data_IF_617292015110
#
_entry.id   IF_617292015110
#
_cell.length_a   1.000
_cell.length_b   1.000
_cell.length_c   1.000
_cell.angle_alpha   90.00
_cell.angle_beta   90.00
_cell.angle_gamma   90.00
#
_symmetry.space_group_name_H-M   'P 1'
#
loop_
_entity.id
_entity.type
_entity.pdbx_description
1 polymer ?
#
# COMPACT_ATOMS: atom_id res chain seq x y z
N UNK A 1 -5.46 -41.03 19.06
CA UNK A 1 -6.61 -41.01 19.99
C UNK A 1 -7.55 -41.10 19.22
N UNK A 2 -8.45 -42.35 18.94
CA UNK A 2 -9.25 -42.61 18.19
C UNK A 2 -10.99 -41.74 17.90
N UNK A 3 -11.14 -40.84 16.98
CA UNK A 3 -12.23 -40.26 17.07
C UNK A 3 -13.60 -40.45 16.97
N UNK A 4 -14.33 -41.02 17.88
CA UNK A 4 -15.57 -41.44 17.72
C UNK A 4 -16.35 -40.77 16.63
N UNK A 5 -16.91 -41.55 15.43
CA UNK A 5 -17.81 -40.73 14.65
C UNK A 5 -19.15 -40.16 15.53
N UNK A 6 -19.34 -39.28 15.38
CA UNK A 6 -20.65 -38.00 15.65
C UNK A 6 -21.45 -38.94 15.33
N UNK A 7 -22.63 -38.96 15.87
CA UNK A 7 -24.03 -39.63 15.35
C UNK A 7 -24.59 -38.12 14.53
N UNK A 8 -25.28 -38.47 13.56
CA UNK A 8 -25.68 -37.83 11.76
C UNK A 8 -26.70 -36.85 12.17
N UNK A 9 -27.41 -37.08 12.99
CA UNK A 9 -28.82 -36.59 13.57
C UNK A 9 -28.59 -35.27 14.17
N UNK A 10 -27.36 -34.29 14.44
CA UNK A 10 -27.30 -33.48 14.65
C UNK A 10 -26.70 -32.32 13.80
N UNK A 11 -27.39 -32.00 12.58
CA UNK A 11 -26.33 -30.88 11.81
C UNK A 11 -26.11 -29.69 11.91
N UNK A 12 -26.49 -29.39 13.34
CA UNK A 12 -25.93 -28.06 14.38
C UNK A 12 -24.61 -28.19 15.08
N UNK A 13 -24.46 -29.71 15.41
CA UNK A 13 -23.19 -30.00 16.28
C UNK A 13 -21.99 -30.79 15.17
N UNK A 14 -22.74 -31.09 13.77
CA UNK A 14 -22.02 -31.69 12.77
C UNK A 14 -21.09 -29.87 12.05
N UNK A 15 -22.00 -28.94 11.65
CA UNK A 15 -21.66 -27.66 11.73
C UNK A 15 -20.20 -27.13 12.52
N UNK A 16 -21.07 -27.14 13.79
CA UNK A 16 -20.03 -26.70 14.37
C UNK A 16 -18.93 -27.14 14.70
N UNK A 17 -19.00 -28.33 14.41
CA UNK A 17 -17.60 -29.85 14.42
C UNK A 17 -16.87 -29.29 13.58
N UNK A 18 -17.72 -28.92 11.92
CA UNK A 18 -16.69 -28.61 11.11
C UNK A 18 -16.01 -27.14 10.68
N UNK A 19 -16.74 -26.08 12.07
CA UNK A 19 -16.59 -24.80 12.06
C UNK A 19 -15.26 -25.26 12.65
N UNK A 20 -15.11 -25.84 14.06
CA UNK A 20 -14.48 -26.42 14.93
C UNK A 20 -13.08 -26.71 14.21
N UNK A 21 -13.08 -27.52 13.54
CA UNK A 21 -12.28 -28.57 12.41
C UNK A 21 -11.48 -27.52 11.79
N UNK A 22 -11.97 -26.25 11.14
CA UNK A 22 -11.73 -25.76 10.16
C UNK A 22 -10.54 -24.37 11.04
N UNK A 23 -11.20 -24.58 12.47
CA UNK A 23 -10.39 -23.32 13.16
C UNK A 23 -9.33 -23.71 13.80
N UNK A 24 -9.11 -24.98 13.20
CA UNK A 24 -7.52 -25.70 13.44
C UNK A 24 -6.74 -24.64 12.68
N UNK A 25 -6.14 -23.40 13.02
CA UNK A 25 -5.12 -22.73 12.42
C UNK A 25 -6.44 -21.85 11.42
N UNK A 26 -7.29 -20.69 12.68
CA UNK A 26 -7.56 -19.29 12.22
C UNK A 26 -6.69 -18.56 11.84
N UNK A 27 -6.17 -18.60 10.55
CA UNK A 27 -5.06 -17.87 9.55
C UNK A 27 -5.97 -15.96 9.69
N UNK A 28 -5.74 -15.89 10.78
CA UNK A 28 -5.69 -13.91 10.80
C UNK A 28 -5.51 -13.58 9.59
N UNK A 29 -6.72 -13.05 8.36
CA UNK A 29 -6.50 -12.22 7.80
C UNK A 29 -6.93 -11.04 8.34
N UNK A 30 -6.14 -9.74 7.39
CA UNK A 30 -6.57 -8.71 7.65
C UNK A 30 -7.55 -8.28 6.30
N UNK A 31 -8.54 -7.82 7.40
CA UNK A 31 -10.19 -7.76 6.06
C UNK A 31 -9.93 -6.76 5.31
N UNK A 32 -11.36 -6.63 5.09
CA UNK A 32 -11.25 -4.81 3.62
C UNK A 32 -10.87 -4.09 4.45
N UNK A 33 -10.40 -2.86 4.62
CA UNK A 33 -10.31 -1.79 5.49
C UNK A 33 -11.73 -1.26 5.67
N UNK A 34 -12.08 -0.71 6.59
CA UNK A 34 -12.92 0.09 7.11
C UNK A 34 -12.74 1.31 6.32
N UNK A 35 -14.34 1.92 6.44
CA UNK A 35 -13.91 3.84 6.20
C UNK A 35 -13.00 4.09 7.02
N UNK A 36 -11.89 4.37 7.12
CA UNK A 36 -10.58 4.90 7.67
C UNK A 36 -11.00 6.24 8.36
N UNK A 37 -11.90 6.94 7.60
CA UNK A 37 -12.08 8.47 7.42
C UNK A 37 -13.04 8.60 8.87
N UNK A 38 -14.35 7.78 8.69
CA UNK A 38 -15.69 7.84 9.56
C UNK A 38 -14.89 7.38 10.52
N UNK A 39 -14.09 5.79 10.81
CA UNK A 39 -13.58 5.33 11.95
C UNK A 39 -12.60 6.78 12.49
N UNK A 40 -12.09 7.43 12.01
CA UNK A 40 -11.31 8.49 12.45
C UNK A 40 -11.70 9.35 13.07
N UNK A 41 -13.00 10.10 12.37
CA UNK A 41 -14.00 11.06 12.88
C UNK A 41 -14.71 10.86 14.25
N UNK A 42 -15.45 9.49 14.19
CA UNK A 42 -15.60 9.13 15.59
C UNK A 42 -14.89 8.79 16.69
N UNK A 43 -13.91 7.98 16.22
CA UNK A 43 -12.35 7.98 17.56
C UNK A 43 -12.19 9.71 17.79
N UNK A 44 -11.85 10.43 16.84
CA UNK A 44 -11.64 12.66 17.32
C UNK A 44 -12.89 12.45 18.49
N UNK A 45 -13.93 12.39 17.96
CA UNK A 45 -15.04 12.94 18.49
C UNK A 45 -15.07 12.28 20.15
N UNK A 46 -14.72 10.58 20.09
CA UNK A 46 -14.55 10.34 21.40
C UNK A 46 -13.62 10.96 22.56
N UNK A 47 -12.42 11.10 21.73
CA UNK A 47 -11.20 11.20 22.52
C UNK A 47 -11.44 13.20 23.19
N UNK A 48 -11.91 14.08 22.24
CA UNK A 48 -12.12 15.53 22.23
C UNK A 48 -13.43 15.42 23.41
N UNK A 49 -14.65 14.62 23.47
CA UNK A 49 -15.24 14.06 24.63
C UNK A 49 -14.74 14.25 26.03
N UNK A 50 -14.23 13.25 25.99
CA UNK A 50 -13.50 12.55 27.20
C UNK A 50 -12.28 13.56 27.39
N UNK A 51 -11.87 14.70 27.04
CA UNK A 51 -10.91 16.02 27.29
C UNK A 51 -11.95 16.81 28.07
N UNK A 52 -13.16 17.15 27.35
CA UNK A 52 -14.09 18.54 27.65
C UNK A 52 -14.90 17.82 29.15
N UNK A 53 -15.49 16.65 29.00
CA UNK A 53 -15.82 16.49 30.33
C UNK A 53 -14.59 16.16 31.25
N UNK A 54 -13.33 16.05 31.03
CA UNK A 54 -12.60 15.55 32.34
C UNK A 54 -12.17 14.16 32.41
N UNK A 55 -12.60 13.35 31.95
CA UNK A 55 -12.87 11.74 32.26
C UNK A 55 -11.86 11.23 30.90
N UNK A 56 -11.48 9.84 31.35
CA UNK A 56 -10.74 9.31 31.19
C UNK A 56 -11.28 8.70 29.52
N UNK A 57 -10.17 8.20 28.48
CA UNK A 57 -11.08 7.78 27.51
C UNK A 57 -10.92 6.02 27.95
N UNK A 58 -12.59 6.07 27.07
CA UNK A 58 -12.36 4.33 27.50
C UNK A 58 -11.83 3.56 26.88
N UNK A 59 -10.74 2.37 27.24
CA UNK A 59 -10.48 1.06 26.83
C UNK A 59 -10.39 0.97 25.43
N UNK A 60 -11.52 0.70 25.50
CA UNK A 60 -11.74 -0.16 23.98
C UNK A 60 -11.87 1.25 22.81
N UNK A 61 -11.78 2.04 22.76
CA UNK A 61 -11.58 3.57 21.85
C UNK A 61 -9.84 3.43 21.18
N UNK A 62 -8.58 3.24 22.59
CA UNK A 62 -7.69 3.26 22.02
C UNK A 62 -7.03 2.43 21.05
N UNK A 63 -8.01 2.06 20.94
CA UNK A 63 -7.46 0.33 19.66
C UNK A 63 -7.47 1.37 17.85
N UNK A 64 -8.53 2.03 18.20
CA UNK A 64 -9.22 2.84 17.07
C UNK A 64 -8.14 4.21 16.59
N UNK A 65 -7.41 4.88 17.66
CA UNK A 65 -6.86 5.89 18.01
C UNK A 65 -5.42 6.08 16.74
N UNK A 66 -5.10 5.36 16.49
CA UNK A 66 -4.27 6.04 14.93
C UNK A 66 -5.42 6.30 13.62
N UNK A 67 -6.51 5.78 13.51
CA UNK A 67 -7.28 6.65 12.44
C UNK A 67 -7.98 7.94 12.87
N UNK A 68 -7.35 8.38 13.58
CA UNK A 68 -7.63 9.76 14.13
C UNK A 68 -6.21 10.49 14.18
N UNK A 69 -5.21 10.42 13.75
CA UNK A 69 -4.20 10.47 14.26
C UNK A 69 -3.74 11.74 12.85
N UNK A 70 -4.17 11.41 11.68
CA UNK A 70 -3.72 12.37 10.66
C UNK A 70 -5.42 12.55 9.91
N UNK A 71 -5.87 13.47 10.59
CA UNK A 71 -7.38 14.09 9.73
C UNK A 71 -7.28 14.88 9.70
N UNK A 72 -8.27 15.76 8.98
CA UNK A 72 -8.02 16.83 8.34
C UNK A 72 -7.42 18.20 9.77
N UNK A 73 -6.43 19.26 9.38
CA UNK A 73 -5.92 20.02 10.68
C UNK A 73 -6.89 20.24 12.55
N UNK A 74 -8.02 20.48 11.97
CA UNK A 74 -8.96 21.26 12.97
C UNK A 74 -9.10 19.78 13.53
N UNK A 75 -9.57 18.79 13.45
CA UNK A 75 -9.96 17.08 13.48
C UNK A 75 -9.02 16.54 14.05
N UNK A 76 -7.65 16.72 14.07
CA UNK A 76 -6.57 15.85 14.03
C UNK A 76 -6.29 15.50 15.76
N UNK A 77 -5.56 14.24 15.99
CA UNK A 77 -4.92 14.22 17.50
C UNK A 77 -3.67 14.10 16.85
N UNK A 78 -3.05 14.29 16.05
CA UNK A 78 -1.61 14.63 15.72
C UNK A 78 -0.45 15.37 16.61
N UNK A 79 -1.45 15.91 17.07
CA UNK A 79 -0.86 17.33 17.91
C UNK A 79 -0.90 16.80 19.29
N UNK A 80 -1.71 16.01 20.02
CA UNK A 80 -1.93 15.27 21.35
C UNK A 80 -0.87 14.61 21.72
N UNK A 81 0.15 15.41 22.38
CA UNK A 81 1.28 14.48 23.25
C UNK A 81 1.69 13.58 23.81
N UNK A 82 0.32 13.97 24.20
CA UNK A 82 -0.01 13.18 25.76
C UNK A 82 -0.61 11.61 25.30
N UNK A 83 -2.01 11.77 24.32
CA UNK A 83 -2.57 10.85 23.64
C UNK A 83 -1.63 9.78 23.15
N UNK A 84 -0.45 10.66 22.78
CA UNK A 84 0.42 10.01 21.18
C UNK A 84 0.99 9.06 22.01
N UNK A 85 2.20 9.43 23.09
CA UNK A 85 2.69 8.84 24.58
C UNK A 85 2.11 7.82 25.22
N UNK A 86 0.73 8.00 25.68
CA UNK A 86 -0.33 7.13 26.18
C UNK A 86 -0.14 5.54 25.51
N UNK A 87 -0.38 6.16 23.70
CA UNK A 87 -0.86 5.02 23.00
C UNK A 87 0.02 3.95 22.37
N UNK A 88 1.43 4.46 21.95
CA UNK A 88 2.91 4.12 22.04
C UNK A 88 3.11 3.34 22.97
N UNK A 89 3.21 3.71 24.86
CA UNK A 89 3.99 3.28 25.31
C UNK A 89 3.03 2.31 26.55
N UNK A 90 1.96 2.46 26.33
CA UNK A 90 1.07 1.83 27.55
C UNK A 90 -0.34 0.48 26.49
N UNK A 91 -0.94 1.38 25.61
CA UNK A 91 -2.42 0.66 24.95
C UNK A 91 -1.26 -0.01 24.11
N UNK A 92 -0.76 0.03 23.15
CA UNK A 92 -0.22 -0.83 22.24
C UNK A 92 0.40 -1.98 22.76
N UNK A 93 1.43 -1.97 23.65
CA UNK A 93 2.36 -2.77 24.31
C UNK A 93 1.54 -3.79 25.04
N UNK A 94 0.56 -3.20 25.74
CA UNK A 94 -0.51 -4.08 26.66
C UNK A 94 -0.85 -4.84 25.87
N UNK A 95 -1.36 -4.30 24.52
CA UNK A 95 -2.27 -5.26 23.77
C UNK A 95 -1.57 -6.62 23.35
N UNK A 96 -0.45 -7.02 23.52
CA UNK A 96 0.71 -7.60 23.03
C UNK A 96 0.44 -8.79 23.95
N UNK A 97 0.17 -8.36 25.42
CA UNK A 97 -0.24 -9.58 26.30
C UNK A 97 -1.74 -10.36 26.13
N UNK A 98 -2.43 -10.19 25.41
CA UNK A 98 -3.45 -10.63 25.27
C UNK A 98 -3.57 -11.42 23.59
N UNK A 99 -2.75 -12.15 23.30
CA UNK A 99 -2.33 -12.96 21.96
C UNK A 99 -3.93 -12.80 21.15
N UNK A 100 -5.04 -13.53 21.90
CA UNK A 100 -6.43 -13.64 20.90
C UNK A 100 -7.01 -12.06 20.54
N UNK A 101 -6.86 -11.11 20.90
CA UNK A 101 -7.10 -9.94 20.64
C UNK A 101 -6.35 -9.16 19.84
N UNK A 102 -4.61 -9.48 19.89
CA UNK A 102 -3.81 -8.13 19.47
C UNK A 102 -3.89 -8.27 17.69
N UNK A 103 -4.49 -9.13 17.24
CA UNK A 103 -4.75 -8.94 15.79
C UNK A 103 -5.96 -7.71 15.44
N UNK A 104 -6.57 -7.42 16.36
CA UNK A 104 -7.93 -6.32 16.51
C UNK A 104 -6.80 -4.70 16.55
N UNK A 105 -5.63 -5.10 17.01
CA UNK A 105 -4.65 -3.76 17.26
C UNK A 105 -4.05 -3.51 16.08
N UNK A 106 -3.28 -5.26 15.18
CA UNK A 106 -2.87 -4.78 14.15
C UNK A 106 -3.66 -4.35 12.76
N UNK A 107 -4.82 -4.33 12.75
CA UNK A 107 -5.53 -3.77 11.29
C UNK A 107 -5.47 -1.86 11.68
N UNK A 108 -5.83 -1.46 12.49
CA UNK A 108 -5.35 0.13 12.60
C UNK A 108 -3.64 0.21 12.32
N UNK A 109 -3.19 -0.09 12.86
CA UNK A 109 -1.74 -0.13 12.29
C UNK A 109 -1.47 -0.24 10.80
N UNK A 110 -2.01 -1.46 9.91
CA UNK A 110 -1.78 -1.47 8.83
C UNK A 110 -2.29 -0.78 7.90
N UNK A 111 -3.73 -0.64 8.11
CA UNK A 111 -4.16 0.38 7.31
C UNK A 111 -3.92 1.78 7.36
N UNK A 112 -3.66 2.48 8.80
CA UNK A 112 -2.97 3.69 8.67
C UNK A 112 -1.42 4.11 7.88
N UNK A 113 -1.03 3.14 8.53
CA UNK A 113 0.69 3.35 7.94
C UNK A 113 0.65 3.43 6.11
N UNK A 114 -0.39 2.40 5.33
CA UNK A 114 -0.30 2.63 4.46
C UNK A 114 -1.11 3.95 4.00
N UNK A 115 -2.36 4.13 4.17
CA UNK A 115 -3.02 5.46 3.90
C UNK A 115 -2.80 6.35 3.99
N UNK A 116 -1.79 6.79 5.23
CA UNK A 116 -1.58 7.88 5.77
C UNK A 116 0.28 8.19 5.59
N UNK A 117 0.76 7.34 4.62
CA UNK A 117 2.35 6.63 4.82
C UNK A 117 3.04 8.06 4.47
N UNK A 118 3.68 8.83 5.40
CA UNK A 118 4.36 10.17 5.57
C UNK A 118 6.01 9.87 6.03
N UNK A 119 6.54 9.43 5.14
CA UNK A 119 8.08 9.04 6.20
C UNK A 119 9.10 9.81 6.76
N UNK A 120 8.73 11.46 6.38
CA UNK A 120 9.55 12.50 6.75
C UNK A 120 8.65 13.10 8.38
N UNK A 121 7.08 12.95 8.14
CA UNK A 121 6.33 13.22 9.56
C UNK A 121 7.25 12.62 10.88
N UNK A 122 7.51 12.94 11.75
CA UNK A 122 8.05 12.01 13.23
C UNK A 122 7.27 11.55 14.08
N UNK A 123 5.81 11.74 13.50
CA UNK A 123 4.63 10.51 14.34
C UNK A 123 4.62 9.51 13.86
N UNK A 124 4.86 9.83 12.61
CA UNK A 124 4.86 8.45 11.47
C UNK A 124 5.73 7.87 11.14
N UNK A 125 7.19 8.15 11.93
CA UNK A 125 8.11 7.51 11.95
C UNK A 125 8.07 6.88 13.06
N UNK A 126 7.36 6.62 13.90
CA UNK A 126 7.55 6.17 15.47
C UNK A 126 6.32 5.20 15.40
N UNK A 127 5.12 5.49 14.43
CA UNK A 127 4.03 4.43 13.99
C UNK A 127 4.54 3.43 13.16
N UNK A 128 5.45 3.51 12.48
CA UNK A 128 6.35 2.94 11.55
C UNK A 128 7.26 2.04 12.39
N UNK A 129 7.68 2.74 13.07
CA UNK A 129 8.74 1.90 14.40
C UNK A 129 8.37 1.07 15.10
N UNK A 130 7.04 1.27 15.54
CA UNK A 130 5.89 0.34 16.84
C UNK A 130 5.24 -0.63 15.83
N UNK A 131 5.26 -0.32 15.11
CA UNK A 131 4.05 -1.07 13.53
C UNK A 131 5.18 -2.29 13.50
N UNK A 132 6.21 -2.20 13.24
CA UNK A 132 7.38 -3.19 12.71
C UNK A 132 7.41 -4.09 13.66
N UNK A 133 8.02 -3.38 14.88
CA UNK A 133 8.12 -4.21 16.53
C UNK A 133 6.50 -4.78 16.72
N UNK A 134 5.77 -4.77 16.63
CA UNK A 134 3.78 -5.02 16.66
C UNK A 134 4.25 -6.42 16.00
N UNK A 135 4.07 -6.12 14.76
CA UNK A 135 4.32 -7.03 13.70
C UNK A 135 5.24 -8.25 13.87
N UNK A 136 6.14 -8.36 14.27
CA UNK A 136 7.74 -8.99 14.76
C UNK A 136 7.43 -9.83 15.80
N UNK A 137 6.39 -9.35 16.85
CA UNK A 137 6.06 -9.82 18.08
C UNK A 137 5.67 -11.82 17.90
N UNK A 138 6.66 -12.73 18.55
CA UNK A 138 5.41 -13.85 18.84
C UNK A 138 4.37 -14.21 19.43
N UNK A 139 3.68 -12.97 20.04
CA UNK A 139 2.58 -12.26 20.62
C UNK A 139 1.30 -12.91 19.12
N UNK A 140 1.85 -12.33 18.42
CA UNK A 140 0.81 -12.13 16.67
C UNK A 140 0.95 -13.24 16.35
N UNK A 141 -0.10 -13.89 15.90
CA UNK A 141 -0.24 -15.38 14.90
C UNK A 141 -0.38 -14.78 13.72
N UNK A 142 0.80 -14.08 12.44
CA UNK A 142 0.49 -13.92 11.11
C UNK A 142 0.15 -14.74 10.04
N UNK A 143 -1.25 -15.03 9.37
CA UNK A 143 -1.27 -15.61 8.02
C UNK A 143 -0.21 -15.70 6.73
N UNK A 144 -0.06 -16.30 6.46
CA UNK A 144 1.11 -16.49 5.14
C UNK A 144 1.15 -15.29 4.62
N UNK A 145 0.28 -14.37 3.72
CA UNK A 145 0.36 -13.69 3.22
C UNK A 145 1.24 -12.30 3.86
N UNK A 146 0.60 -11.53 4.84
CA UNK A 146 0.21 -10.95 5.91
C UNK A 146 1.92 -10.70 6.71
N UNK A 147 2.44 -12.38 6.94
CA UNK A 147 3.96 -12.64 7.49
C UNK A 147 4.69 -12.29 6.24
N UNK A 148 4.33 -12.22 5.28
CA UNK A 148 5.21 -12.19 4.26
C UNK A 148 5.22 -10.42 3.51
N UNK A 149 4.19 -9.90 3.87
CA UNK A 149 4.31 -8.62 3.56
C UNK A 149 4.88 -7.85 4.26
N UNK A 150 5.02 -7.71 6.22
CA UNK A 150 5.44 -7.58 7.14
C UNK A 150 6.88 -8.19 7.49
N UNK A 151 7.61 -9.13 7.09
CA UNK A 151 8.51 -9.54 7.58
C UNK A 151 9.41 -10.39 6.38
N UNK A 152 8.91 -10.54 5.34
CA UNK A 152 9.84 -10.61 4.35
C UNK A 152 10.19 -9.48 3.15
N UNK A 153 8.94 -8.84 3.04
CA UNK A 153 9.35 -7.58 2.21
C UNK A 153 9.36 -6.47 3.05
N UNK A 154 9.35 -6.37 4.07
CA UNK A 154 9.55 -5.39 5.09
C UNK A 154 8.49 -4.21 4.98
N UNK A 155 7.40 -4.52 4.64
CA UNK A 155 6.52 -3.54 4.07
C UNK A 155 6.29 -1.80 5.32
N UNK A 156 6.21 -2.63 6.29
CA UNK A 156 6.71 -1.60 7.26
C UNK A 156 7.54 -0.76 7.50
N UNK A 157 8.68 -0.97 7.03
CA UNK A 157 10.40 -0.05 7.12
C UNK A 157 9.58 1.36 6.09
N UNK A 158 10.01 2.17 6.65
CA UNK A 158 9.12 3.75 5.52
C UNK A 158 10.28 3.99 4.72
N UNK A 159 11.46 3.51 5.05
CA UNK A 159 12.70 3.71 4.67
C UNK A 159 13.05 3.07 3.12
N UNK A 160 12.70 1.16 3.52
CA UNK A 160 12.96 0.65 2.49
C UNK A 160 11.57 -0.25 1.98
N UNK A 161 10.86 0.00 3.06
CA UNK A 161 9.42 -0.91 2.10
C UNK A 161 8.75 -0.51 1.03
N UNK A 162 8.84 1.14 0.76
CA UNK A 162 8.10 0.93 -0.84
C UNK A 162 9.09 0.03 -1.82
N UNK A 163 10.41 0.17 -1.78
CA UNK A 163 11.25 -0.25 -3.30
C UNK A 163 11.38 -2.00 -2.63
N UNK A 164 11.34 -2.36 -1.95
CA UNK A 164 11.05 -3.80 -1.92
C UNK A 164 9.19 -4.56 -2.47
N UNK A 165 8.51 -3.25 -1.72
CA UNK A 165 7.52 -3.99 -2.61
C UNK A 165 7.44 -3.71 -4.31
N UNK A 166 7.71 -2.23 -4.58
CA UNK A 166 8.55 -2.30 -6.53
C UNK A 166 9.04 -3.16 -6.79
N UNK A 167 10.37 -4.15 -6.37
CA UNK A 167 10.80 -5.07 -6.86
C UNK A 167 9.71 -6.36 -6.86
N UNK A 168 9.12 -6.50 -5.40
CA UNK A 168 8.18 -7.47 -5.44
C UNK A 168 7.18 -7.79 -6.66
N UNK A 169 6.60 -6.82 -6.38
CA UNK A 169 5.69 -6.74 -7.88
C UNK A 169 6.44 -6.46 -9.39
N UNK A 170 7.66 -6.26 -9.69
CA UNK A 170 7.98 -6.77 -10.51
C UNK A 170 8.16 -7.96 -10.99
N UNK A 171 8.91 -9.04 -9.94
CA UNK A 171 8.90 -10.11 -9.64
C UNK A 171 8.27 -11.33 -10.35
N UNK A 172 7.02 -10.83 -9.85
CA UNK A 172 5.77 -11.28 -9.88
C UNK A 172 4.96 -11.67 -11.61
N UNK A 173 5.95 -10.64 -11.82
CA UNK A 173 5.74 -11.07 -13.34
C UNK A 173 3.83 -10.71 -13.28
N UNK A 174 2.86 -10.91 -13.36
CA UNK A 174 1.35 -10.85 -12.84
C UNK A 174 0.94 -9.50 -12.92
N UNK A 175 1.60 -8.50 -13.13
CA UNK A 175 1.38 -7.02 -13.11
C UNK A 175 1.05 -6.56 -11.70
N UNK A 176 0.17 -5.44 -11.15
CA UNK A 176 0.14 -5.08 -9.40
C UNK A 176 -0.71 -5.56 -9.05
N UNK A 177 -2.17 -5.69 -10.10
CA UNK A 177 -3.42 -6.43 -9.60
C UNK A 177 -3.11 -8.10 -9.26
N UNK A 178 -2.16 -8.81 -9.88
CA UNK A 178 -1.91 -10.19 -9.38
C UNK A 178 -1.06 -10.23 -8.27
N UNK A 179 -0.21 -8.76 -8.24
CA UNK A 179 0.33 -8.90 -7.21
C UNK A 179 -0.72 -8.68 -5.58
N UNK A 180 -1.89 -7.87 -5.81
CA UNK A 180 -2.59 -7.43 -4.83
C UNK A 180 -3.24 -8.70 -4.07
N UNK A 181 -3.75 -9.52 -5.26
CA UNK A 181 -4.59 -10.87 -5.43
C UNK A 181 -3.50 -12.49 -4.09
N UNK A 182 -2.76 -11.70 -4.74
CA UNK A 182 -1.50 -13.01 -4.05
C UNK A 182 -1.37 -12.39 -2.96
N UNK A 183 -1.15 -11.05 -1.95
CA UNK A 183 -0.92 -11.01 -0.97
C UNK A 183 -2.11 -11.03 -0.19
N UNK A 184 -3.34 -11.13 -0.62
CA UNK A 184 -4.47 -10.86 -0.42
C UNK A 184 -5.27 -9.51 0.27
N UNK A 185 -4.45 -8.39 -0.48
CA UNK A 185 -4.46 -7.22 -0.36
C UNK A 185 -6.26 -6.76 -0.83
N UNK A 186 -6.93 -5.38 -0.71
CA UNK A 186 -7.80 -4.95 -1.22
C UNK A 186 -7.36 -4.24 -2.63
N UNK A 187 -8.44 -4.07 -3.82
CA UNK A 187 -7.60 -3.56 -4.88
C UNK A 187 -7.77 -1.64 -4.75
N UNK A 188 -8.51 -1.37 -3.71
CA UNK A 188 -8.32 0.03 -3.23
C UNK A 188 -6.68 0.30 -2.94
N UNK A 189 -5.74 -0.61 -2.30
CA UNK A 189 -4.47 -0.77 -1.89
C UNK A 189 -3.95 0.05 -2.94
N UNK A 190 -4.26 0.34 -4.51
CA UNK A 190 -3.26 1.27 -5.37
C UNK A 190 -3.45 2.83 -5.31
N UNK A 191 -4.85 3.09 -4.36
CA UNK A 191 -5.06 4.49 -4.35
C UNK A 191 -4.57 4.92 -2.94
N UNK A 192 -3.66 3.98 -2.15
CA UNK A 192 -3.02 4.53 -0.66
C UNK A 192 -1.32 5.26 -1.10
N UNK A 193 -1.15 6.07 0.00
CA UNK A 193 0.05 7.37 0.04
C UNK A 193 1.32 6.01 -0.21
N UNK A 194 1.44 5.12 0.35
CA UNK A 194 2.25 3.88 0.33
C UNK A 194 2.56 3.21 -1.00
N UNK A 195 1.24 3.16 -1.64
CA UNK A 195 1.33 2.29 -3.02
C UNK A 195 2.10 3.27 -4.03
N UNK A 196 1.52 5.05 -3.83
CA UNK A 196 2.22 5.76 -4.61
C UNK A 196 3.49 6.12 -4.33
N UNK A 197 3.85 5.76 -3.03
CA UNK A 197 5.67 6.14 -2.80
C UNK A 197 6.19 4.47 -3.66
N UNK A 198 5.86 3.59 -3.19
CA UNK A 198 6.38 2.48 -4.21
C UNK A 198 6.17 2.41 -5.68
N UNK A 199 5.50 3.14 -6.44
CA UNK A 199 5.40 3.80 -7.64
C UNK A 199 6.47 4.44 -7.95
N UNK A 200 6.50 5.32 -7.13
CA UNK A 200 7.66 6.60 -7.09
C UNK A 200 9.26 5.59 -7.20
N UNK A 201 9.21 4.47 -6.51
CA UNK A 201 10.95 3.99 -6.37
C UNK A 201 10.60 2.84 -7.24
N UNK A 202 9.42 2.11 -8.01
CA UNK A 202 9.88 1.48 -9.28
C UNK A 202 10.39 2.68 -10.59
N UNK A 203 9.75 3.86 -10.72
CA UNK A 203 10.08 5.07 -11.72
C UNK A 203 11.85 5.17 -11.85
N UNK A 204 12.34 5.07 -10.11
CA UNK A 204 13.70 5.54 -10.15
C UNK A 204 14.85 3.93 -10.41
N UNK A 205 14.10 2.52 -10.43
CA UNK A 205 14.87 1.19 -10.44
C UNK A 205 15.89 1.90 -12.15
N UNK A 206 17.04 0.99 -11.75
CA UNK A 206 18.40 1.01 -12.63
C UNK A 206 18.00 1.19 -14.25
N UNK A 207 18.58 1.81 -15.04
CA UNK A 207 18.04 1.65 -16.38
C UNK A 207 17.95 0.99 -17.40
N UNK A 208 18.97 -0.34 -16.67
CA UNK A 208 19.10 -1.74 -17.54
C UNK A 208 17.95 -2.49 -17.20
N UNK A 209 16.92 -2.11 -15.61
CA UNK A 209 15.31 -3.00 -15.63
C UNK A 209 14.80 -1.76 -16.37
N UNK A 210 14.63 -0.82 -16.30
CA UNK A 210 13.39 -0.01 -17.12
C UNK A 210 13.71 -0.27 -18.73
N UNK A 211 14.78 -0.94 -19.26
CA UNK A 211 14.30 -1.28 -20.60
C UNK A 211 13.74 -2.61 -20.94
N UNK A 212 13.30 -3.54 -19.45
CA UNK A 212 13.05 -4.62 -19.75
C UNK A 212 11.76 -4.56 -20.57
N UNK A 213 10.65 -5.66 -20.83
CA UNK A 213 9.78 -5.39 -21.49
C UNK A 213 9.17 -5.28 -20.45
N UNK A 214 8.90 -6.61 -19.53
CA UNK A 214 7.99 -7.00 -17.88
C UNK A 214 7.59 -5.60 -17.43
N UNK A 215 9.18 -4.58 -17.68
CA UNK A 215 9.26 -3.46 -16.26
C UNK A 215 7.96 -2.43 -16.91
N UNK A 216 8.47 -2.50 -18.66
CA UNK A 216 7.62 -1.12 -19.11
C UNK A 216 5.91 -1.74 -19.11
N UNK A 217 5.30 -2.79 -19.27
CA UNK A 217 4.24 -3.27 -19.19
C UNK A 217 3.57 -2.95 -17.68
N UNK A 218 4.32 -3.36 -16.40
CA UNK A 218 4.12 -2.90 -15.23
C UNK A 218 4.04 -1.28 -15.06
N UNK A 219 5.04 -0.76 -15.35
CA UNK A 219 4.93 0.56 -15.30
C UNK A 219 3.68 1.41 -16.35
N UNK A 220 3.20 0.73 -17.22
CA UNK A 220 1.62 1.32 -17.56
C UNK A 220 0.33 0.29 -17.35
N UNK A 221 0.95 -0.85 -16.88
CA UNK A 221 -0.19 -1.37 -15.83
C UNK A 221 -0.64 -0.79 -14.70
N UNK A 222 -0.04 -0.22 -14.07
CA UNK A 222 -0.09 0.58 -12.65
C UNK A 222 -0.02 1.87 -12.48
N UNK A 223 0.75 2.91 -13.31
CA UNK A 223 1.05 3.88 -13.92
C UNK A 223 -0.50 4.75 -14.27
N UNK A 224 -1.22 3.60 -15.31
CA UNK A 224 -2.33 4.29 -16.06
C UNK A 224 -3.38 3.50 -15.43
N UNK A 225 -4.55 3.95 -15.37
CA UNK A 225 -5.85 3.41 -15.03
C UNK A 225 -6.69 3.55 -16.29
N UNK A 226 -7.97 2.37 -16.07
CA UNK A 226 -8.97 2.17 -16.96
C UNK A 226 -9.38 2.67 -17.68
N UNK A 227 -9.42 4.23 -17.58
CA UNK A 227 -9.91 5.39 -18.06
C UNK A 227 -8.80 5.75 -19.49
N UNK A 228 -7.52 5.47 -19.31
CA UNK A 228 -6.67 6.02 -19.73
C UNK A 228 -5.90 7.39 -19.12
N UNK A 229 -6.13 7.58 -18.10
CA UNK A 229 -5.60 8.62 -17.35
C UNK A 229 -4.49 8.31 -16.27
N UNK A 230 -3.75 9.05 -15.86
CA UNK A 230 -2.58 8.92 -14.18
C UNK A 230 -3.46 8.51 -13.44
N UNK A 231 -3.19 7.65 -13.14
CA UNK A 231 -3.24 6.70 -11.35
C UNK A 231 -2.80 7.82 -10.27
N UNK A 232 -1.48 8.87 -10.74
CA UNK A 232 -0.66 9.69 -10.06
C UNK A 232 -0.34 10.81 -10.88
N UNK A 233 -0.96 11.47 -10.99
CA UNK A 233 -1.28 13.15 -11.50
C UNK A 233 0.18 13.89 -11.57
N UNK A 234 0.91 13.58 -9.89
CA UNK A 234 2.18 14.31 -9.56
C UNK A 234 3.26 14.19 -9.88
N UNK A 235 3.28 12.44 -10.57
CA UNK A 235 4.54 12.17 -10.78
C UNK A 235 4.51 11.77 -12.30
N UNK A 236 3.30 12.18 -13.41
CA UNK A 236 3.47 12.26 -14.90
C UNK A 236 5.03 12.71 -15.47
N UNK A 237 5.20 13.22 -14.81
CA UNK A 237 7.12 13.96 -15.43
C UNK A 237 7.98 12.94 -15.00
N UNK A 238 7.98 12.37 -13.74
CA UNK A 238 8.80 11.14 -13.38
C UNK A 238 8.67 9.62 -14.34
N UNK A 239 7.36 10.05 -14.69
CA UNK A 239 7.34 8.59 -15.33
C UNK A 239 7.85 8.50 -16.33
N UNK A 240 7.26 9.62 -17.54
CA UNK A 240 7.29 9.85 -18.68
C UNK A 240 9.30 9.72 -19.11
N UNK A 241 9.86 10.22 -18.15
CA UNK A 241 11.36 10.48 -18.01
C UNK A 241 11.74 9.31 -17.47
N UNK A 242 11.29 8.33 -16.75
CA UNK A 242 11.55 6.77 -17.03
C UNK A 242 11.83 6.24 -17.67
N UNK A 243 10.65 6.09 -18.56
CA UNK A 243 10.41 5.73 -19.77
C UNK A 243 11.34 5.71 -20.78
N UNK A 244 11.79 6.94 -21.54
CA UNK A 244 11.89 7.34 -22.42
C UNK A 244 13.42 7.60 -22.34
N UNK A 245 14.10 8.33 -20.68
CA UNK A 245 15.36 8.54 -20.59
C UNK A 245 16.32 7.10 -20.67
N UNK A 246 15.60 6.05 -19.72
CA UNK A 246 16.27 4.61 -20.61
C UNK A 246 16.65 4.67 -22.14
N UNK A 247 16.42 5.32 -22.93
CA UNK A 247 16.17 4.55 -24.34
C UNK A 247 17.04 5.77 -24.66
N UNK A 248 17.92 7.07 -24.13
CA UNK A 248 18.85 8.06 -24.80
C UNK A 248 20.18 7.27 -25.30
N UNK A 249 20.17 7.75 -26.56
CA UNK A 249 21.65 6.73 -27.42
C UNK A 249 21.30 5.97 -27.86
N UNK A 250 20.17 4.37 -27.33
CA UNK A 250 19.97 3.25 -27.55
C UNK A 250 18.98 3.06 -28.20
N UNK A 251 18.92 2.13 -29.31
CA UNK A 251 18.09 1.59 -30.25
C UNK A 251 17.31 0.61 -29.28
N UNK A 252 15.63 1.29 -29.29
CA UNK A 252 14.85 -0.25 -28.76
C UNK A 252 14.22 -1.09 -29.89
N UNK A 253 14.14 -2.03 -29.14
CA UNK A 253 13.40 -3.24 -30.24
C UNK A 253 11.81 -2.50 -31.12
N UNK A 254 11.59 -2.66 -32.28
CA UNK A 254 10.55 -2.05 -32.83
C UNK A 254 9.27 -2.17 -32.53
N UNK A 255 8.94 -3.28 -32.40
CA UNK A 255 7.63 -3.96 -31.49
C UNK A 255 7.16 -2.69 -30.00
N UNK A 256 8.69 -2.89 -29.31
CA UNK A 256 8.34 -2.01 -28.30
C UNK A 256 8.64 -0.58 -27.88
N UNK A 257 9.10 -0.14 -29.02
CA UNK A 257 8.92 1.88 -29.68
C UNK A 257 7.56 1.44 -30.06
N UNK A 258 6.94 1.00 -30.70
CA UNK A 258 6.08 1.21 -31.89
C UNK A 258 4.74 1.33 -30.26
N UNK A 259 4.43 0.46 -29.54
CA UNK A 259 3.96 -0.04 -28.48
C UNK A 259 3.80 0.66 -27.43
N UNK A 260 4.89 1.94 -26.81
CA UNK A 260 5.22 2.66 -26.08
C UNK A 260 4.90 3.57 -26.94
N UNK A 261 5.43 4.06 -27.84
CA UNK A 261 4.79 5.57 -28.48
C UNK A 261 3.61 5.75 -28.56
N UNK A 262 2.74 4.53 -29.00
CA UNK A 262 1.24 4.66 -29.34
C UNK A 262 0.58 4.76 -27.77
N UNK A 263 1.35 4.09 -26.84
CA UNK A 263 0.06 4.20 -25.77
C UNK A 263 0.56 5.42 -24.98
N UNK A 264 1.71 5.87 -24.94
CA UNK A 264 2.35 7.47 -24.31
C UNK A 264 1.55 8.48 -25.53
N UNK A 265 1.24 8.33 -26.94
CA UNK A 265 0.49 9.37 -27.36
C UNK A 265 -0.82 9.12 -27.13
N UNK A 266 -1.56 8.21 -26.70
CA UNK A 266 -2.93 8.08 -26.24
C UNK A 266 -3.47 8.61 -24.93
N UNK A 267 -2.54 8.46 -23.95
CA UNK A 267 -2.39 9.04 -22.37
C UNK A 267 -2.09 10.54 -22.59
N UNK A 268 -1.10 10.89 -23.20
CA UNK A 268 -0.71 12.34 -23.15
C UNK A 268 -1.11 13.28 -24.72
N UNK A 269 -1.13 12.55 -25.29
CA UNK A 269 -0.64 13.25 -26.91
C UNK A 269 0.48 13.44 -27.39
N UNK A 270 0.59 13.87 -28.44
CA UNK A 270 1.63 13.92 -29.94
C UNK A 270 1.88 14.87 -28.98
N UNK A 271 3.45 14.99 -28.58
CA UNK A 271 4.77 16.38 -28.25
C UNK A 271 4.72 17.52 -29.16
N UNK A 272 4.28 17.15 -30.43
CA UNK A 272 5.04 18.12 -31.54
C UNK A 272 3.46 19.02 -31.93
N UNK A 273 2.26 18.55 -31.28
CA UNK A 273 0.95 19.00 -31.87
C UNK A 273 0.83 19.55 -30.02
N UNK A 274 1.06 19.32 -29.08
CA UNK A 274 0.18 19.82 -27.90
C UNK A 274 1.95 19.67 -26.46
N UNK A 275 2.43 20.55 -26.76
CA UNK A 275 3.95 20.48 -25.56
C UNK A 275 3.39 20.81 -24.69
N UNK A 276 2.39 21.05 -24.31
CA UNK A 276 1.92 22.04 -23.12
C UNK A 276 1.61 21.22 -22.08
N UNK A 277 1.15 19.78 -22.53
CA UNK A 277 0.72 18.35 -22.13
C UNK A 277 1.56 17.52 -21.24
N UNK A 278 3.29 18.10 -22.20
CA UNK A 278 4.80 17.29 -21.38
C UNK A 278 5.42 18.34 -20.82
N UNK A 279 4.28 19.09 -20.38
CA UNK A 279 5.22 20.51 -19.14
C UNK A 279 5.59 19.28 -17.68
N UNK A 280 7.30 19.79 -17.38
CA UNK A 280 7.71 19.15 -16.18
C UNK A 280 8.57 17.54 -16.74
N UNK A 281 7.94 17.15 -17.94
CA UNK A 281 9.02 16.14 -18.11
C UNK A 281 10.57 16.92 -18.81
N UNK A 282 11.33 16.19 -19.03
CA UNK A 282 12.54 16.31 -19.50
C UNK A 282 13.01 16.75 -20.97
N UNK A 283 13.29 17.63 -21.40
CA UNK A 283 13.77 17.90 -22.65
C UNK A 283 14.41 16.52 -23.69
N UNK A 284 15.02 16.30 -22.58
CA UNK A 284 15.30 14.76 -23.41
C UNK A 284 14.85 13.74 -23.81
N UNK A 285 14.06 13.94 -22.28
CA UNK A 285 13.09 12.23 -22.95
C UNK A 285 12.00 12.75 -23.96
N UNK A 286 11.63 13.71 -23.86
CA UNK A 286 10.31 14.38 -25.26
C UNK A 286 11.52 14.32 -26.45
N UNK A 287 12.53 14.55 -26.75
CA UNK A 287 13.19 14.50 -28.18
C UNK A 287 13.70 12.96 -28.00
N UNK A 288 13.93 11.98 -27.18
CA UNK A 288 13.67 10.44 -27.40
C UNK A 288 12.32 10.07 -27.89
N UNK A 289 11.26 10.32 -27.75
CA UNK A 289 9.81 10.07 -28.04
C UNK A 289 9.44 10.87 -29.64
N UNK A 290 9.94 12.35 -30.00
CA UNK A 290 9.94 12.83 -31.04
C UNK A 290 10.97 12.14 -32.21
N UNK A 291 12.16 11.72 -31.78
CA UNK A 291 12.93 11.35 -32.16
C UNK A 291 12.73 9.72 -33.28
N UNK A 292 11.37 8.99 -32.29
CA UNK A 292 11.23 8.02 -32.76
C UNK A 292 9.94 8.03 -33.40
N UNK A 293 9.09 9.09 -33.59
CA UNK A 293 8.00 9.41 -33.98
C UNK A 293 8.23 10.35 -35.66
N UNK A 294 9.56 10.44 -35.75
CA UNK A 294 10.32 11.05 -36.76
C UNK A 294 10.49 10.11 -38.16
N UNK A 295 11.07 9.10 -37.44
CA UNK A 295 11.40 7.64 -38.22
C UNK A 295 10.23 7.23 -38.99
N UNK A 296 10.17 7.25 -40.36
CA UNK A 296 8.58 6.28 -40.52
C UNK A 296 9.37 4.88 -40.75
N UNK A 297 8.16 4.15 -39.99
CA UNK A 297 8.20 2.81 -40.45
C UNK A 297 8.81 2.60 -41.62
N UNK A 298 10.03 2.19 -42.19
CA UNK A 298 10.64 1.70 -43.26
C UNK A 298 10.45 0.22 -43.50
#
# INVERSE_FOLDING_TARGET
MNLATLPEDFPLLASAAQKISSESISIEKIGLPPDIFAVGERTFIRFSLAQLSGHQVDQRYWRYFPYAIWLEPERSLSARTDYLSEYFEIHLPRSLKIAKRAMKWAEPLFYVYLYHFKPNDPVFKKLAQTAQLFFTSSAIKLGSPLKSLTHDLNLLNASEGPRFIAESILKTKRGLMGWINQFDLWPGFTGTAFAHAAFIELLKFPTEKRRQTDYIHLVFDWGIDSQNQFRYPQVQALFNDALLLAWKGVKPPEDLKAAMSAKLISVIGDPRVDPERWQGTSSDAVQVLVGWLNTKAA
#
